data_IF_883165860290
#
_entry.id   IF_883165860290
#
_cell.length_a   1.000
_cell.length_b   1.000
_cell.length_c   1.000
_cell.angle_alpha   90.00
_cell.angle_beta   90.00
_cell.angle_gamma   90.00
#
_symmetry.space_group_name_H-M   'P 1'
#
loop_
_entity.id
_entity.type
_entity.pdbx_description
1 polymer ?
#
# COMPACT_ATOMS: atom_id res chain seq x y z
N UNK A 1 22.62 21.18 -4.24
CA UNK A 1 21.57 20.78 -4.54
C UNK A 1 20.08 21.30 -3.83
N UNK A 2 19.41 22.32 -5.08
CA UNK A 2 18.11 22.84 -4.61
C UNK A 2 16.85 21.51 -4.89
N UNK A 3 15.93 21.77 -3.79
CA UNK A 3 14.24 21.17 -4.06
C UNK A 3 14.29 20.32 -5.96
N UNK A 4 14.87 21.74 -6.62
CA UNK A 4 14.00 21.89 -7.84
C UNK A 4 15.15 20.69 -8.33
N UNK A 5 16.13 20.39 -8.69
CA UNK A 5 17.37 19.81 -8.64
C UNK A 5 16.86 18.36 -7.99
N UNK A 6 16.30 18.35 -7.18
CA UNK A 6 15.99 16.43 -6.52
C UNK A 6 14.85 16.47 -7.68
N UNK A 7 13.88 16.95 -7.47
CA UNK A 7 12.54 17.02 -8.43
C UNK A 7 12.58 15.84 -9.64
N UNK A 8 13.81 16.54 -10.45
CA UNK A 8 14.42 16.47 -11.87
C UNK A 8 15.50 15.21 -11.76
N UNK A 9 15.48 14.61 -10.39
CA UNK A 9 16.46 14.04 -10.42
C UNK A 9 15.96 12.12 -11.11
N UNK A 10 17.28 11.24 -11.68
CA UNK A 10 16.51 9.95 -12.44
C UNK A 10 16.28 9.37 -10.90
N UNK A 11 15.19 8.93 -11.57
CA UNK A 11 14.16 7.64 -10.48
C UNK A 11 15.07 6.55 -10.68
N UNK A 12 16.11 6.37 -10.99
CA UNK A 12 17.20 4.95 -10.90
C UNK A 12 18.00 5.66 -9.82
N UNK A 13 18.12 6.45 -9.27
CA UNK A 13 19.18 7.17 -8.52
C UNK A 13 19.00 7.59 -7.41
N UNK A 14 19.57 7.57 -6.53
CA UNK A 14 19.56 8.18 -4.51
C UNK A 14 20.91 8.58 -4.01
N UNK A 15 20.57 9.40 -3.26
CA UNK A 15 21.41 10.61 -2.50
C UNK A 15 22.17 9.33 -1.60
N UNK A 16 23.00 8.87 -1.05
CA UNK A 16 23.08 7.91 -0.04
C UNK A 16 23.73 8.47 0.72
N UNK A 17 23.52 8.53 1.93
CA UNK A 17 24.45 9.33 3.24
C UNK A 17 24.58 8.19 3.98
N UNK A 18 26.00 8.14 4.75
CA UNK A 18 26.86 6.67 5.45
C UNK A 18 27.51 7.90 6.45
N UNK A 19 27.12 7.16 7.60
CA UNK A 19 28.31 7.77 8.73
C UNK A 19 29.57 7.67 8.51
N UNK A 20 30.09 8.66 8.68
CA UNK A 20 31.58 8.84 8.23
C UNK A 20 31.93 9.35 7.32
N UNK A 21 31.37 9.44 6.52
CA UNK A 21 31.26 9.78 4.27
C UNK A 21 30.34 10.81 3.99
N UNK A 22 30.54 11.94 3.30
CA UNK A 22 30.14 13.00 2.31
C UNK A 22 28.55 11.98 1.91
N UNK A 23 28.01 12.44 1.88
CA UNK A 23 26.37 12.11 0.65
C UNK A 23 26.99 11.98 -0.23
N UNK A 24 26.56 11.15 -1.18
CA UNK A 24 27.15 10.79 -2.95
C UNK A 24 25.82 9.98 -3.31
N UNK A 25 26.22 10.10 -4.55
CA UNK A 25 25.23 9.52 -5.37
C UNK A 25 25.00 7.73 -5.67
N UNK A 26 24.15 7.17 -5.91
CA UNK A 26 24.26 5.66 -5.58
C UNK A 26 23.19 5.52 -6.38
N UNK A 27 23.20 4.56 -7.32
CA UNK A 27 22.22 4.07 -8.06
C UNK A 27 21.44 3.27 -7.07
N UNK A 28 19.74 3.23 -7.51
CA UNK A 28 19.12 2.33 -7.01
C UNK A 28 19.56 0.42 -6.66
N UNK A 29 18.99 0.11 -5.67
CA UNK A 29 19.47 -1.29 -5.78
C UNK A 29 17.83 -2.26 -7.02
N UNK A 30 18.63 -2.87 -8.09
CA UNK A 30 17.72 -3.24 -8.85
C UNK A 30 17.25 -4.87 -8.24
N UNK A 31 15.81 -4.63 -7.96
CA UNK A 31 14.59 -5.28 -7.08
C UNK A 31 14.33 -6.79 -7.86
N UNK A 32 14.54 -7.09 -9.09
CA UNK A 32 14.45 -8.25 -10.21
C UNK A 32 15.21 -8.90 -9.68
N UNK A 33 16.71 -8.73 -9.06
CA UNK A 33 17.76 -9.17 -8.32
C UNK A 33 17.42 -9.93 -7.44
N UNK A 34 16.85 -9.41 -6.18
CA UNK A 34 16.42 -9.88 -4.95
C UNK A 34 15.63 -11.55 -5.55
N UNK A 35 15.75 -12.46 -4.02
CA UNK A 35 15.78 -13.63 -4.26
C UNK A 35 14.15 -13.81 -4.07
N UNK A 36 13.38 -12.64 -3.52
CA UNK A 36 11.98 -13.15 -3.48
C UNK A 36 11.33 -12.02 -4.38
N UNK A 37 12.03 -11.76 -5.25
CA UNK A 37 11.22 -10.76 -6.12
C UNK A 37 10.04 -11.68 -6.82
N UNK A 38 10.21 -12.78 -7.21
CA UNK A 38 8.84 -13.69 -7.82
C UNK A 38 7.76 -13.43 -7.04
N UNK A 39 7.43 -13.04 -5.86
CA UNK A 39 6.38 -12.84 -4.87
C UNK A 39 5.90 -11.40 -5.09
N UNK A 40 6.19 -10.57 -5.81
CA UNK A 40 5.68 -9.28 -6.18
C UNK A 40 4.64 -9.47 -7.79
N UNK A 41 3.44 -8.44 -7.67
CA UNK A 41 2.66 -8.33 -8.74
C UNK A 41 3.97 -8.42 -10.13
N UNK A 42 4.96 -7.35 -9.80
CA UNK A 42 5.76 -6.95 -10.77
C UNK A 42 6.26 -8.26 -11.66
N UNK A 43 6.58 -9.16 -10.92
CA UNK A 43 6.95 -10.92 -11.12
C UNK A 43 6.19 -11.46 -12.15
N UNK A 44 5.07 -11.38 -11.13
CA UNK A 44 3.72 -12.21 -12.08
C UNK A 44 2.44 -11.10 -11.72
N UNK A 45 1.44 -11.37 -12.33
CA UNK A 45 0.28 -10.56 -12.11
C UNK A 45 -0.57 -11.48 -11.55
N UNK A 46 -0.14 -12.51 -11.38
CA UNK A 46 -1.22 -13.52 -10.03
C UNK A 46 -0.64 -12.94 -8.69
N UNK A 47 0.13 -12.48 -8.59
CA UNK A 47 0.56 -11.97 -7.04
C UNK A 47 0.09 -10.63 -6.68
N UNK A 48 -0.98 -9.87 -7.07
CA UNK A 48 -1.34 -8.71 -7.15
C UNK A 48 -2.38 -8.99 -6.17
N UNK A 49 -2.32 -7.85 -4.83
CA UNK A 49 -3.09 -8.06 -3.67
C UNK A 49 -4.52 -7.61 -4.48
N UNK A 50 -5.39 -8.40 -4.11
CA UNK A 50 -6.79 -7.81 -4.24
C UNK A 50 -7.71 -7.63 -2.70
N UNK A 51 -7.66 -5.90 -2.88
CA UNK A 51 -8.17 -6.15 -1.41
C UNK A 51 -9.85 -6.03 -1.13
N UNK A 52 -10.74 -5.85 -2.28
CA UNK A 52 -11.88 -6.71 -2.02
C UNK A 52 -12.29 -8.33 -1.92
N UNK A 53 -11.07 -8.83 -2.41
CA UNK A 53 -11.44 -10.40 -2.27
C UNK A 53 -10.85 -10.41 -0.83
N UNK A 54 -10.15 -9.82 -0.27
CA UNK A 54 -9.28 -9.76 1.29
C UNK A 54 -10.29 -9.82 1.72
N UNK A 55 -11.27 -8.30 1.76
CA UNK A 55 -12.18 -7.95 2.60
C UNK A 55 -13.67 -9.14 2.64
N UNK A 56 -14.00 -9.16 1.55
CA UNK A 56 -14.75 -9.98 1.85
C UNK A 56 -14.99 -11.61 2.28
N UNK A 57 -13.42 -11.99 2.20
CA UNK A 57 -13.45 -13.18 3.17
C UNK A 57 -13.99 -13.07 5.08
N UNK A 58 -13.21 -11.54 4.76
CA UNK A 58 -13.14 -11.58 6.67
C UNK A 58 -14.85 -11.08 7.25
N UNK A 59 -15.71 -10.95 6.56
CA UNK A 59 -17.04 -10.66 6.91
C UNK A 59 -17.79 -11.96 6.79
N UNK A 60 -17.56 -13.18 7.27
CA UNK A 60 -18.48 -14.24 8.31
C UNK A 60 -18.93 -13.62 9.36
N UNK A 61 -20.11 -13.17 9.25
CA UNK A 61 -20.98 -12.66 10.46
C UNK A 61 -21.11 -13.99 10.71
N UNK A 62 -21.20 -14.62 11.95
CA UNK A 62 -21.44 -15.43 12.72
C UNK A 62 -23.04 -15.32 13.50
N UNK A 63 -24.13 -16.15 13.03
CA UNK A 63 -25.19 -16.39 13.50
C UNK A 63 -25.86 -15.42 14.71
N UNK A 64 -25.07 -15.14 16.05
CA UNK A 64 -25.24 -14.66 16.87
C UNK A 64 -24.28 -13.56 17.29
N UNK A 65 -23.66 -13.08 16.19
CA UNK A 65 -22.95 -11.64 16.62
C UNK A 65 -23.74 -10.75 15.91
N UNK A 66 -24.10 -9.60 16.63
CA UNK A 66 -24.43 -8.56 16.49
C UNK A 66 -23.41 -7.45 15.56
N UNK A 67 -23.96 -6.86 14.49
CA UNK A 67 -23.14 -5.72 13.78
C UNK A 67 -24.08 -5.12 13.06
N UNK A 68 -23.23 -3.56 13.11
CA UNK A 68 -24.15 -2.20 12.82
C UNK A 68 -23.50 -2.08 11.10
N UNK A 69 -24.82 -1.73 10.60
CA UNK A 69 -24.20 -1.90 9.21
C UNK A 69 -24.35 -0.16 8.39
N UNK A 70 -22.91 0.20 8.12
CA UNK A 70 -22.90 1.59 8.02
C UNK A 70 -22.79 1.85 6.68
N UNK A 71 -24.30 2.21 6.08
CA UNK A 71 -24.74 2.79 4.21
C UNK A 71 -23.88 4.04 4.36
N UNK A 72 -22.94 4.12 3.73
CA UNK A 72 -22.22 5.77 3.51
C UNK A 72 -22.87 6.63 2.57
N UNK A 73 -24.09 6.52 2.26
CA UNK A 73 -25.40 7.77 1.85
C UNK A 73 -26.28 8.29 2.67
N UNK A 74 -25.87 7.17 4.12
CA UNK A 74 -27.03 7.88 4.51
C UNK A 74 -26.22 9.21 5.91
N UNK A 75 -26.75 10.48 5.85
CA UNK A 75 -26.17 11.28 6.69
C UNK A 75 -26.61 10.84 8.28
N UNK A 76 -25.61 11.36 9.16
CA UNK A 76 -25.69 10.35 10.57
C UNK A 76 -26.84 10.94 11.85
N UNK A 77 -28.02 11.04 10.92
CA UNK A 77 -29.26 11.23 11.73
C UNK A 77 -30.20 10.67 11.67
N UNK A 78 -31.09 9.83 11.58
CA UNK A 78 -32.58 9.21 11.45
C UNK A 78 -32.56 8.68 12.79
N UNK A 79 -32.73 8.43 14.13
CA UNK A 79 -33.54 7.49 15.13
C UNK A 79 -34.90 7.49 13.84
N UNK A 80 -34.98 5.75 14.13
CA UNK A 80 -35.50 4.93 14.45
C UNK A 80 -35.87 3.97 13.34
N UNK A 81 -36.19 2.25 14.38
CA UNK A 81 -36.78 1.95 13.92
C UNK A 81 -36.97 0.71 12.46
N UNK A 82 -37.11 -0.56 11.84
CA UNK A 82 -37.57 -1.28 12.52
C UNK A 82 -37.36 -2.63 12.15
N UNK A 83 -37.12 -3.87 12.25
CA UNK A 83 -36.91 -5.19 12.16
C UNK A 83 -35.89 -6.54 11.81
#
# INVERSE_FOLDING_TARGET
MTPDELAVMDGGKCILHVQGVRPFFSDKFDITKHPQYRYLSDADKKNTFDITKYLKRRLKVKPNEEYEVFDPGIPPNTNNLIV
#
